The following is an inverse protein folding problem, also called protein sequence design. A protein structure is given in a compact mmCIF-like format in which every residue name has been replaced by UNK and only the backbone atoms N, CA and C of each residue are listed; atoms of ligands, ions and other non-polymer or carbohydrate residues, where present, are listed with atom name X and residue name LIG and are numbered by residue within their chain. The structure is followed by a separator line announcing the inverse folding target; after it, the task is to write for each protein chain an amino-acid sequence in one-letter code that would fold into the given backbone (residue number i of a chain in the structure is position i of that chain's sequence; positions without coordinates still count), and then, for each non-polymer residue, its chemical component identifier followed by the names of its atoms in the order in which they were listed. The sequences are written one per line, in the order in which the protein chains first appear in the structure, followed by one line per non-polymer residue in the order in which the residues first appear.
data_IF_003125644309
#
_entry.id   IF_003125644309
#
_cell.length_a   1.000
_cell.length_b   1.000
_cell.length_c   1.000
_cell.angle_alpha   90.00
_cell.angle_beta   90.00
_cell.angle_gamma   90.00
#
_symmetry.space_group_name_H-M   'P 1'
#
loop_
_entity.id
_entity.type
_entity.pdbx_description
1 polymer ?
#
# COMPACT_ATOMS: atom_id res chain seq x y z
N UNK A 1 -38.31 28.93 26.74
CA UNK A 1 -38.07 29.50 25.29
C UNK A 1 -36.43 29.98 25.46
N UNK A 2 -35.50 28.77 25.13
CA UNK A 2 -34.05 29.48 24.79
C UNK A 2 -33.56 28.57 23.97
N UNK A 3 -33.68 28.59 22.77
CA UNK A 3 -33.29 27.00 21.68
C UNK A 3 -31.28 26.63 22.45
N UNK A 4 -31.82 25.27 22.54
CA UNK A 4 -30.16 24.69 22.32
C UNK A 4 -29.63 24.90 20.92
N UNK A 5 -28.58 25.01 20.96
CA UNK A 5 -27.97 24.68 19.56
C UNK A 5 -26.40 24.23 19.82
N UNK A 6 -26.03 22.49 20.39
CA UNK A 6 -24.74 22.02 20.02
C UNK A 6 -24.96 21.50 18.83
N UNK A 7 -23.88 21.53 17.67
CA UNK A 7 -23.24 20.87 16.80
C UNK A 7 -22.53 19.62 17.31
N UNK A 8 -22.89 18.50 18.18
CA UNK A 8 -22.13 17.29 17.83
C UNK A 8 -21.42 16.81 16.24
N UNK A 9 -20.53 16.89 16.22
CA UNK A 9 -20.06 16.28 15.40
C UNK A 9 -20.18 14.73 15.74
N UNK A 10 -20.89 13.71 14.85
CA UNK A 10 -21.33 12.47 14.53
C UNK A 10 -20.28 11.11 14.22
N UNK A 11 -19.62 10.67 15.26
CA UNK A 11 -18.70 9.79 15.41
C UNK A 11 -19.46 9.07 14.86
N UNK A 12 -19.11 8.32 13.30
CA UNK A 12 -19.41 7.14 12.71
C UNK A 12 -19.46 5.57 13.41
N UNK A 13 -20.12 5.95 14.88
CA UNK A 13 -20.21 4.51 15.39
C UNK A 13 -21.52 4.03 14.79
N UNK A 14 -20.97 2.45 14.76
CA UNK A 14 -22.01 1.07 14.41
C UNK A 14 -23.13 0.98 15.11
N UNK A 15 -24.48 1.02 14.73
CA UNK A 15 -25.02 0.28 15.58
C UNK A 15 -25.65 -0.83 16.09
N UNK A 16 -25.64 -1.14 17.00
CA UNK A 16 -25.64 -2.48 18.01
C UNK A 16 -27.28 -3.45 17.35
N UNK A 17 -28.01 -2.78 16.28
CA UNK A 17 -29.49 -3.03 15.89
C UNK A 17 -29.09 -3.32 14.20
N UNK A 18 -29.34 -4.61 13.73
CA UNK A 18 -29.65 -5.34 12.34
C UNK A 18 -28.82 -4.55 11.35
N UNK A 19 -29.13 -4.86 10.23
CA UNK A 19 -29.22 -3.78 9.10
C UNK A 19 -30.04 -2.37 9.23
N UNK A 20 -29.78 -1.53 8.57
CA UNK A 20 -30.53 -0.81 8.50
C UNK A 20 -31.41 -0.81 7.30
N UNK A 21 -32.94 -0.56 6.95
CA UNK A 21 -33.79 -0.68 5.44
C UNK A 21 -33.21 -0.25 4.31
N UNK A 22 -32.35 0.54 4.40
CA UNK A 22 -31.49 0.84 2.90
C UNK A 22 -30.30 -0.04 2.91
N UNK A 23 -29.84 -0.27 3.82
CA UNK A 23 -28.76 -1.63 3.66
C UNK A 23 -29.21 -2.94 3.19
N UNK A 24 -30.61 -3.46 3.83
CA UNK A 24 -30.71 -4.58 3.22
C UNK A 24 -31.11 -4.37 1.86
N UNK A 25 -32.12 -3.17 1.43
CA UNK A 25 -32.24 -3.14 0.55
C UNK A 25 -31.23 -3.73 -0.65
N UNK A 26 -29.74 -2.61 -0.16
CA UNK A 26 -28.66 -2.80 -1.24
C UNK A 26 -27.94 -4.37 -1.46
N UNK A 27 -28.63 -4.82 -0.31
CA UNK A 27 -27.38 -6.23 0.24
C UNK A 27 -28.67 -7.60 -0.21
N UNK A 28 -29.69 -7.36 -0.33
CA UNK A 28 -31.06 -7.97 -0.33
C UNK A 28 -30.58 -9.37 -1.74
N UNK A 29 -29.92 -9.36 -2.76
CA UNK A 29 -29.51 -9.88 -4.11
C UNK A 29 -28.57 -11.18 -3.22
N UNK A 30 -27.70 -10.40 -1.89
CA UNK A 30 -26.59 -11.08 -1.59
C UNK A 30 -27.36 -11.80 -0.41
N UNK A 31 -28.11 -11.66 0.02
CA UNK A 31 -29.04 -11.80 1.13
C UNK A 31 -29.08 -13.49 0.69
N UNK A 32 -30.31 -13.53 -0.11
CA UNK A 32 -30.64 -14.34 -0.67
C UNK A 32 -30.21 -15.49 -0.71
N UNK A 33 -28.84 -15.25 -1.23
CA UNK A 33 -27.65 -16.43 -1.26
C UNK A 33 -27.74 -17.00 0.12
N UNK A 34 -28.26 -18.17 0.62
CA UNK A 34 -28.36 -18.93 1.56
C UNK A 34 -26.88 -19.23 2.46
N UNK A 35 -25.74 -19.62 2.07
CA UNK A 35 -24.77 -19.41 2.72
C UNK A 35 -24.28 -17.95 3.20
N UNK A 36 -24.46 -16.85 2.91
CA UNK A 36 -24.33 -15.82 3.15
C UNK A 36 -25.49 -15.36 3.91
N UNK A 37 -26.20 -15.21 3.85
CA UNK A 37 -27.84 -14.92 4.61
C UNK A 37 -27.92 -13.80 5.14
N UNK A 38 -28.84 -13.20 6.02
CA UNK A 38 -28.44 -12.27 6.71
C UNK A 38 -27.35 -12.08 7.42
N UNK A 39 -27.18 -12.88 8.62
CA UNK A 39 -25.83 -13.04 9.41
C UNK A 39 -24.86 -12.94 8.60
N UNK A 40 -24.36 -13.87 7.76
CA UNK A 40 -23.23 -13.52 6.83
C UNK A 40 -23.23 -12.11 6.46
N UNK A 41 -24.10 -11.52 6.32
CA UNK A 41 -24.10 -9.92 5.66
C UNK A 41 -24.00 -9.15 7.13
N UNK A 42 -24.40 -9.32 7.98
CA UNK A 42 -23.74 -8.73 9.22
C UNK A 42 -22.35 -8.84 9.85
N UNK A 43 -22.30 -9.92 9.99
CA UNK A 43 -21.05 -9.96 9.93
C UNK A 43 -19.66 -9.60 8.90
N UNK A 44 -20.05 -9.38 7.56
CA UNK A 44 -18.94 -8.48 6.43
C UNK A 44 -19.40 -7.07 6.87
N UNK A 45 -20.39 -6.73 7.19
CA UNK A 45 -20.51 -5.42 7.80
C UNK A 45 -19.55 -4.68 9.37
N UNK A 46 -19.46 -6.13 9.89
CA UNK A 46 -18.65 -5.92 11.38
C UNK A 46 -17.05 -5.85 10.99
N UNK A 47 -16.59 -6.35 10.07
CA UNK A 47 -15.17 -7.19 9.30
C UNK A 47 -14.79 -6.40 9.09
N UNK A 48 -13.12 -6.03 9.21
CA UNK A 48 -12.17 -5.22 8.74
C UNK A 48 -11.38 -5.86 7.92
N UNK A 49 -10.76 -5.30 6.62
CA UNK A 49 -9.50 -6.35 6.19
C UNK A 49 -8.87 -5.24 5.49
N UNK A 50 -7.09 -5.49 5.27
CA UNK A 50 -6.37 -5.02 4.44
C UNK A 50 -6.56 -5.78 3.01
N UNK A 51 -5.79 -4.74 2.17
CA UNK A 51 -5.33 -5.06 1.16
C UNK A 51 -4.78 -4.42 0.64
N UNK A 52 -3.36 -5.18 0.57
CA UNK A 52 -2.23 -4.75 0.71
C UNK A 52 -1.45 -4.75 -0.85
N UNK A 53 -1.26 -3.76 -1.64
CA UNK A 53 -1.28 -3.19 -3.19
C UNK A 53 -2.28 -3.46 -3.85
N UNK A 54 -2.61 -2.04 -4.48
CA UNK A 54 -3.68 -1.46 -4.93
C UNK A 54 -3.45 -1.26 -6.59
N UNK A 55 -2.65 -2.46 -7.18
CA UNK A 55 -2.70 -2.67 -8.43
C UNK A 55 -3.80 -2.83 -9.15
N UNK A 56 -3.87 -3.91 -10.23
CA UNK A 56 -4.47 -4.47 -10.99
C UNK A 56 -5.61 -5.40 -10.64
N UNK A 57 -5.07 -6.31 -9.41
CA UNK A 57 -5.79 -7.08 -8.63
C UNK A 57 -6.13 -6.48 -7.39
N UNK A 58 -5.55 -5.70 -6.79
CA UNK A 58 -6.19 -4.93 -5.59
C UNK A 58 -7.40 -4.12 -5.85
N UNK A 59 -7.18 -3.32 -6.85
CA UNK A 59 -8.22 -2.62 -7.54
C UNK A 59 -9.52 -3.79 -7.51
N UNK A 60 -9.22 -4.92 -8.09
CA UNK A 60 -10.54 -5.78 -8.22
C UNK A 60 -10.95 -6.28 -6.69
N UNK A 61 -10.15 -6.44 -5.83
CA UNK A 61 -10.43 -6.85 -4.86
C UNK A 61 -11.27 -6.31 -3.97
N UNK A 62 -10.63 -4.79 -3.96
CA UNK A 62 -11.30 -3.99 -3.39
C UNK A 62 -12.61 -3.47 -3.71
N UNK A 63 -12.84 -3.48 -5.17
CA UNK A 63 -14.41 -3.10 -5.35
C UNK A 63 -15.17 -4.24 -4.80
N UNK A 64 -14.84 -5.58 -5.20
CA UNK A 64 -15.48 -6.92 -4.38
C UNK A 64 -15.59 -6.71 -2.94
N UNK A 65 -14.72 -6.42 -2.05
CA UNK A 65 -15.15 -6.13 -0.69
C UNK A 65 -15.98 -5.00 -0.57
N UNK A 66 -15.88 -3.99 -1.71
CA UNK A 66 -16.86 -2.68 -0.81
C UNK A 66 -18.52 -2.89 -1.56
N UNK A 67 -18.49 -3.61 -2.58
CA UNK A 67 -19.41 -4.24 -3.35
C UNK A 67 -20.76 -5.22 -2.25
N UNK A 68 -19.84 -6.26 -1.63
CA UNK A 68 -20.28 -7.18 -1.03
C UNK A 68 -20.70 -6.52 0.33
N UNK A 69 -19.95 -5.31 0.99
CA UNK A 69 -20.51 -4.81 2.16
C UNK A 69 -19.63 -4.71 3.22
N UNK A 70 -18.49 -5.25 2.60
CA UNK A 70 -17.18 -5.31 3.91
C UNK A 70 -17.97 -3.55 4.87
N UNK A 71 -17.39 -3.96 6.26
CA UNK A 71 -17.82 -2.75 6.97
C UNK A 71 -16.71 -1.81 6.73
N UNK A 72 -15.51 -1.77 6.88
CA UNK A 72 -13.82 -1.38 7.06
C UNK A 72 -12.78 -1.91 5.84
N UNK A 73 -12.30 -1.36 5.42
CA UNK A 73 -11.04 -1.31 4.32
C UNK A 73 -9.95 -0.56 4.16
N UNK A 74 -8.83 -1.29 4.66
CA UNK A 74 -7.74 -0.26 4.81
C UNK A 74 -7.20 -0.88 3.22
N UNK A 75 -6.49 0.12 2.43
CA UNK A 75 -5.73 0.08 1.21
C UNK A 75 -4.58 0.68 1.60
N UNK A 76 -3.58 -0.17 1.26
CA UNK A 76 -2.10 0.09 1.45
C UNK A 76 -1.28 -0.09 0.10
N UNK A 77 -1.14 1.00 -0.63
CA UNK A 77 -0.16 1.18 -1.80
C UNK A 77 1.10 2.17 -1.57
N UNK A 78 2.29 2.61 -2.24
CA UNK A 78 3.06 3.34 -2.47
C UNK A 78 3.17 4.01 -3.50
N UNK A 79 2.55 3.34 -4.51
CA UNK A 79 2.81 3.95 -5.99
C UNK A 79 1.71 4.81 -6.51
N UNK A 80 1.78 5.71 -7.48
CA UNK A 80 0.38 6.73 -7.79
C UNK A 80 -0.01 6.10 -9.21
N UNK A 81 -0.70 6.47 -9.65
CA UNK A 81 -1.96 6.27 -11.28
C UNK A 81 -1.01 6.53 -12.19
N UNK A 82 -1.01 5.86 -13.26
CA UNK A 82 -0.43 6.18 -14.01
C UNK A 82 -0.77 5.56 -15.58
N UNK A 83 -0.52 6.49 -16.46
CA UNK A 83 -1.67 6.14 -17.99
C UNK A 83 -1.78 4.85 -18.16
N UNK A 84 -0.42 4.13 -18.15
CA UNK A 84 -0.13 2.68 -18.41
C UNK A 84 -0.69 1.52 -17.65
N UNK A 85 -1.62 2.37 -16.20
CA UNK A 85 -2.44 1.39 -15.49
C UNK A 85 -3.61 0.99 -16.12
N UNK A 86 -4.29 2.17 -16.91
CA UNK A 86 -5.44 2.12 -16.89
C UNK A 86 -5.94 0.93 -17.87
N UNK A 87 -5.29 0.53 -18.56
CA UNK A 87 -5.64 -0.89 -19.45
C UNK A 87 -6.21 -2.35 -18.20
N UNK A 88 -5.91 -2.02 -17.18
CA UNK A 88 -6.00 -3.59 -15.70
C UNK A 88 -6.26 -2.24 -15.12
N UNK A 89 -5.77 -1.68 -14.47
CA UNK A 89 -6.45 -1.51 -13.27
C UNK A 89 -7.84 -0.28 -12.60
N UNK A 90 -8.58 -1.27 -12.37
CA UNK A 90 -10.47 -0.79 -13.42
C UNK A 90 -10.73 0.27 -12.28
N UNK A 91 -10.41 0.61 -11.16
CA UNK A 91 -11.12 1.50 -10.21
C UNK A 91 -9.73 2.85 -10.96
N UNK A 92 -9.07 2.86 -11.13
CA UNK A 92 -8.49 4.27 -11.85
C UNK A 92 -9.06 4.90 -12.95
N UNK A 93 -9.22 5.93 -13.50
CA UNK A 93 -8.89 6.62 -14.36
C UNK A 93 -8.16 7.89 -15.05
N UNK A 94 -8.92 8.21 -16.02
CA UNK A 94 -7.51 9.59 -16.86
C UNK A 94 -7.51 10.31 -15.86
N UNK A 95 -8.21 10.92 -15.28
CA UNK A 95 -8.36 12.26 -14.34
C UNK A 95 -7.17 11.70 -13.00
N UNK A 96 -7.64 10.69 -12.79
CA UNK A 96 -6.29 10.38 -11.33
C UNK A 96 -5.13 10.13 -11.96
N UNK A 97 -4.88 9.77 -13.32
CA UNK A 97 -3.58 9.24 -14.39
C UNK A 97 -2.92 10.82 -14.05
N UNK A 98 -3.73 11.58 -14.61
CA UNK A 98 -3.33 13.46 -14.85
C UNK A 98 -2.82 13.74 -14.15
N UNK A 99 -3.71 13.69 -12.84
CA UNK A 99 -2.94 14.53 -11.38
C UNK A 99 -2.27 13.53 -10.61
N UNK A 100 -1.41 12.28 -11.27
CA UNK A 100 -0.25 11.40 -10.73
C UNK A 100 -1.11 11.14 -9.13
N UNK A 101 -2.22 10.72 -8.70
CA UNK A 101 -2.57 10.05 -7.56
C UNK A 101 -2.11 9.35 -6.97
N UNK A 102 -2.15 9.35 -5.43
CA UNK A 102 -1.57 7.92 -4.76
C UNK A 102 -3.30 7.12 -4.98
N UNK A 103 -2.24 5.97 -5.28
CA UNK A 103 -3.06 4.52 -5.62
C UNK A 103 -4.29 4.17 -4.93
N UNK A 104 -3.74 4.50 -3.43
CA UNK A 104 -4.28 3.89 -2.71
C UNK A 104 -5.84 5.18 -1.74
N UNK A 105 -5.13 6.64 -2.19
CA UNK A 105 -6.15 7.58 -2.18
C UNK A 105 -7.46 7.50 -3.29
N UNK A 106 -6.75 7.93 -4.09
CA UNK A 106 -7.79 7.72 -5.44
C UNK A 106 -8.69 6.56 -5.68
N UNK A 107 -8.25 5.11 -5.26
CA UNK A 107 -8.96 4.13 -4.98
C UNK A 107 -10.21 4.35 -3.99
N UNK A 108 -9.68 4.66 -2.46
CA UNK A 108 -10.70 5.23 -1.57
C UNK A 108 -11.68 5.72 -1.73
N UNK A 109 -11.30 7.50 -2.10
CA UNK A 109 -12.16 8.04 -3.03
C UNK A 109 -13.61 7.27 -4.05
N UNK A 110 -13.24 6.31 -4.71
CA UNK A 110 -13.95 5.53 -5.87
C UNK A 110 -14.66 4.78 -5.00
N UNK A 111 -14.23 3.85 -3.80
CA UNK A 111 -14.78 2.95 -2.98
C UNK A 111 -15.91 3.94 -1.94
N UNK A 112 -15.90 4.98 -1.70
CA UNK A 112 -16.69 5.91 -0.84
C UNK A 112 -17.63 6.18 -1.97
N UNK A 113 -17.61 6.45 -2.84
CA UNK A 113 -18.90 6.40 -4.12
C UNK A 113 -19.82 5.53 -4.28
N UNK A 114 -18.56 4.55 -4.41
CA UNK A 114 -19.72 3.14 -4.22
C UNK A 114 -20.15 2.52 -3.23
N UNK A 115 -19.76 2.73 -2.43
CA UNK A 115 -20.98 2.67 -0.22
C UNK A 115 -20.52 3.91 0.40
N UNK A 116 -20.88 4.66 0.88
CA UNK A 116 -20.68 5.56 1.70
C UNK A 116 -21.20 5.16 2.93
N UNK A 117 -21.46 4.01 3.39
CA UNK A 117 -21.57 2.99 4.63
C UNK A 117 -20.38 2.64 5.22
N UNK A 118 -18.98 2.31 4.00
CA UNK A 118 -18.14 1.69 4.05
C UNK A 118 -16.93 2.81 4.74
N UNK A 119 -16.55 2.55 5.64
CA UNK A 119 -14.93 3.18 6.18
C UNK A 119 -14.05 2.44 5.50
N UNK A 120 -13.23 3.82 4.62
CA UNK A 120 -12.00 3.41 3.98
C UNK A 120 -11.02 4.15 4.73
N UNK A 121 -9.58 3.59 4.52
CA UNK A 121 -8.14 3.91 5.46
C UNK A 121 -7.45 3.76 3.87
N UNK A 122 -7.16 4.98 3.62
CA UNK A 122 -5.99 4.59 2.87
C UNK A 122 -4.97 5.32 2.96
N UNK A 123 -3.20 3.93 2.95
CA UNK A 123 -2.05 4.30 3.81
C UNK A 123 -1.26 4.25 2.25
N UNK A 124 -0.54 5.29 2.48
CA UNK A 124 0.20 5.80 0.94
C UNK A 124 1.83 5.95 1.77
N UNK A 125 2.27 4.13 1.83
CA UNK A 125 3.53 4.00 2.25
C UNK A 125 3.65 2.41 2.13
N UNK A 126 5.20 2.36 1.79
CA UNK A 126 5.85 1.30 1.71
C UNK A 126 5.58 -0.03 3.13
N UNK A 127 5.00 -1.37 2.74
CA UNK A 127 4.42 -1.88 3.79
C UNK A 127 5.62 -2.82 4.26
N UNK A 128 7.04 -2.79 3.65
CA UNK A 128 8.28 -3.75 4.01
C UNK A 128 8.62 -2.12 4.62
N UNK A 129 8.39 -0.48 4.90
CA UNK A 129 9.02 -0.23 5.89
C UNK A 129 8.87 -0.53 7.51
N UNK A 130 9.19 0.03 8.27
CA UNK A 130 9.24 -0.54 10.18
C UNK A 130 8.27 -0.19 10.47
N UNK A 131 7.28 -0.54 10.96
CA UNK A 131 5.66 -0.22 12.07
C UNK A 131 4.37 -0.31 11.03
N UNK A 132 5.06 0.27 9.73
CA UNK A 132 3.97 0.67 8.46
C UNK A 132 2.80 -0.91 8.24
N UNK A 133 2.99 -1.52 7.79
CA UNK A 133 2.45 -2.83 7.98
C UNK A 133 1.80 -3.24 8.85
N UNK A 134 2.18 -3.38 10.69
CA UNK A 134 1.63 -3.13 11.97
C UNK A 134 0.38 -2.74 12.16
N UNK A 135 0.45 -1.13 11.47
CA UNK A 135 -0.21 -0.39 11.77
C UNK A 135 -1.66 -0.27 10.91
N UNK A 136 -1.09 -0.75 9.50
CA UNK A 136 -2.08 -1.01 8.34
C UNK A 136 -2.99 -2.61 8.68
N UNK A 137 -2.70 -3.38 8.96
CA UNK A 137 -3.01 -4.41 9.52
C UNK A 137 -3.75 -4.56 10.98
N UNK A 138 -3.62 -3.67 11.52
CA UNK A 138 -4.40 -3.42 13.06
C UNK A 138 -5.81 -3.77 13.24
N UNK A 139 -6.32 -4.96 13.68
CA UNK A 139 -7.34 -4.95 14.10
C UNK A 139 -8.30 -5.49 12.77
N UNK A 140 -7.43 -6.17 11.47
CA UNK A 140 -8.35 -6.59 10.60
C UNK A 140 -8.74 -8.08 10.63
N UNK A 141 -9.57 -8.58 10.08
CA UNK A 141 -9.84 -9.86 10.27
C UNK A 141 -9.42 -10.85 9.10
N UNK A 142 -8.87 -10.13 7.85
CA UNK A 142 -8.07 -10.44 7.23
C UNK A 142 -7.24 -10.20 6.23
N UNK A 143 -6.88 -10.33 5.84
CA UNK A 143 -5.65 -9.64 4.34
C UNK A 143 -5.39 -10.36 3.36
N UNK A 144 -5.54 -9.67 2.43
CA UNK A 144 -6.04 -9.86 0.80
C UNK A 144 -4.53 -9.66 0.03
N UNK A 145 -3.74 -10.12 -0.42
CA UNK A 145 -3.07 -9.75 -1.29
C UNK A 145 -3.27 -9.46 -2.76
N UNK A 146 -2.64 -8.04 -2.95
CA UNK A 146 -2.72 -6.90 -3.81
C UNK A 146 -1.52 -6.79 -4.70
N UNK A 147 -0.56 -7.51 -4.26
CA UNK A 147 0.79 -6.61 -4.36
C UNK A 147 1.55 -7.50 -5.67
N UNK A 148 2.34 -6.93 -6.60
CA UNK A 148 3.38 -7.71 -7.43
C UNK A 148 4.30 -7.65 -6.69
N UNK A 149 5.02 -7.75 -5.79
CA UNK A 149 6.43 -7.34 -4.95
C UNK A 149 6.53 -8.71 -4.07
N UNK A 150 7.75 -9.76 -4.48
CA UNK A 150 8.05 -11.05 -3.99
C UNK A 150 8.09 -10.47 -2.00
N UNK A 151 8.71 -9.08 -1.72
CA UNK A 151 9.35 -9.26 -0.66
C UNK A 151 8.21 -8.85 0.41
N UNK A 152 7.43 -7.64 0.01
CA UNK A 152 5.94 -7.67 0.59
C UNK A 152 5.15 -8.96 0.75
N UNK A 153 4.99 -9.55 0.07
CA UNK A 153 3.94 -11.25 0.18
C UNK A 153 5.11 -11.63 0.92
N UNK A 154 6.34 -11.86 1.15
CA UNK A 154 6.69 -12.64 2.11
C UNK A 154 6.84 -12.15 3.70
N UNK A 155 6.69 -10.79 3.55
CA UNK A 155 6.47 -9.89 4.76
C UNK A 155 5.25 -10.29 5.55
N UNK A 156 3.98 -9.73 4.08
CA UNK A 156 2.83 -10.19 4.85
C UNK A 156 2.46 -11.15 5.51
N UNK A 157 3.32 -12.74 4.87
CA UNK A 157 2.43 -13.64 5.11
C UNK A 157 3.58 -14.24 6.33
N UNK A 158 4.25 -13.68 6.71
CA UNK A 158 5.08 -13.97 7.97
C UNK A 158 4.38 -13.13 9.09
N UNK A 159 3.85 -11.66 9.13
CA UNK A 159 3.38 -11.36 9.64
C UNK A 159 1.39 -12.06 10.20
N UNK A 160 0.51 -12.54 9.23
CA UNK A 160 0.01 -12.98 8.80
C UNK A 160 -0.31 -14.07 9.88
N UNK A 161 0.76 -15.26 9.85
CA UNK A 161 1.11 -16.40 10.91
C UNK A 161 1.22 -16.00 11.92
N UNK A 162 2.19 -15.07 12.09
CA UNK A 162 2.26 -15.15 13.56
C UNK A 162 1.39 -14.34 14.42
N UNK A 163 0.19 -13.61 13.75
CA UNK A 163 -0.85 -12.84 14.13
C UNK A 163 -2.07 -13.62 14.16
N UNK A 164 -2.05 -14.83 13.75
CA UNK A 164 -3.54 -15.59 13.12
C UNK A 164 -4.51 -14.53 12.37
N UNK A 165 -4.01 -13.65 11.70
CA UNK A 165 -4.85 -13.75 10.84
C UNK A 165 -4.34 -14.43 9.28
N UNK A 166 -5.79 -14.70 8.77
CA UNK A 166 -5.34 -14.94 7.51
C UNK A 166 -4.65 -14.02 6.22
N UNK A 167 -4.62 -15.06 5.39
CA UNK A 167 -3.58 -14.32 4.06
C UNK A 167 -4.40 -15.23 2.80
N UNK A 168 -5.49 -14.48 2.37
CA UNK A 168 -5.46 -14.78 1.02
C UNK A 168 -4.11 -13.92 -0.33
N UNK A 169 -3.70 -15.30 -0.84
CA UNK A 169 -2.47 -14.95 -1.66
C UNK A 169 -2.93 -14.74 -2.92
N UNK A 170 -2.59 -14.57 -3.76
CA UNK A 170 -2.72 -14.28 -5.34
C UNK A 170 -1.58 -13.85 -5.86
N UNK A 171 -1.72 -13.99 -7.25
CA UNK A 171 -0.39 -13.35 -8.33
C UNK A 171 -1.25 -13.71 -10.00
N UNK A 172 -0.60 -12.80 -10.41
CA UNK A 172 -1.01 -12.63 -12.15
C UNK A 172 0.05 -12.51 -13.06
N UNK A 173 0.31 -13.38 -13.73
CA UNK A 173 1.46 -13.13 -14.86
C UNK A 173 0.69 -13.51 -16.06
N UNK A 174 0.70 -12.42 -17.16
CA UNK A 174 0.27 -13.02 -18.87
C UNK A 174 -0.99 -13.10 -18.75
N UNK A 175 -1.45 -14.02 -19.05
CA UNK A 175 -3.18 -14.61 -18.97
C UNK A 175 -2.95 -15.60 -17.92
N UNK A 176 -2.34 -15.53 -17.22
CA UNK A 176 -2.25 -16.80 -15.86
C UNK A 176 -2.55 -16.20 -14.70
N UNK A 177 -2.72 -17.04 -13.80
CA UNK A 177 -2.35 -16.72 -12.31
C UNK A 177 -2.79 -17.79 -10.96
N UNK A 178 -2.47 -17.42 -9.94
CA UNK A 178 -2.78 -18.04 -8.79
C UNK A 178 -3.19 -18.30 -7.79
N UNK A 179 -4.23 -18.54 -6.63
CA UNK A 179 -4.90 -18.11 -5.57
C UNK A 179 -4.69 -19.29 -4.54
N UNK A 180 -4.68 -18.44 -3.06
CA UNK A 180 -4.12 -19.60 -2.39
C UNK A 180 -4.91 -19.27 -1.39
N UNK A 181 -5.59 -19.97 -0.70
CA UNK A 181 -6.02 -19.21 1.27
C UNK A 181 -5.20 -19.89 2.32
N UNK A 182 -4.30 -18.94 2.53
CA UNK A 182 -3.08 -19.13 3.51
C UNK A 182 -3.55 -19.00 5.18
N UNK A 183 -3.67 -20.00 5.98
CA UNK A 183 -4.77 -19.75 6.98
C UNK A 183 -3.98 -20.54 8.21
N UNK A 184 -3.43 -20.05 9.14
CA UNK A 184 -2.55 -19.62 10.31
C UNK A 184 -3.10 -21.01 10.83
N UNK A 185 -2.12 -22.25 11.21
CA UNK A 185 -2.55 -23.77 11.76
C UNK A 185 -3.58 -24.46 11.22
N UNK A 186 -3.96 -24.23 9.94
CA UNK A 186 -5.00 -25.23 9.06
C UNK A 186 -3.91 -25.26 7.65
N UNK A 187 -3.40 -24.30 6.72
CA UNK A 187 -2.36 -24.79 5.89
C UNK A 187 -0.81 -24.09 5.89
N UNK A 188 0.22 -24.26 5.19
CA UNK A 188 1.34 -24.09 5.08
C UNK A 188 1.29 -22.46 5.17
N UNK A 189 2.29 -21.66 5.18
CA UNK A 189 2.57 -20.41 4.89
C UNK A 189 3.16 -20.07 3.67
N UNK A 190 3.85 -18.90 3.09
CA UNK A 190 4.00 -18.97 1.93
C UNK A 190 5.37 -19.21 1.25
N UNK A 191 6.12 -18.82 2.60
CA UNK A 191 7.54 -19.63 2.76
C UNK A 191 7.64 -21.34 2.62
N UNK A 192 6.78 -21.52 3.11
CA UNK A 192 6.44 -23.56 2.78
C UNK A 192 5.83 -23.48 1.65
N UNK A 193 5.54 -22.60 0.61
CA UNK A 193 4.96 -22.70 -0.52
C UNK A 193 5.58 -22.61 -1.42
N UNK A 194 6.81 -21.16 -1.43
CA UNK A 194 7.26 -21.39 -2.39
C UNK A 194 8.69 -21.79 -2.54
N UNK A 195 9.23 -22.32 -1.36
CA UNK A 195 10.40 -22.87 -0.96
C UNK A 195 11.40 -21.75 -0.58
N UNK A 196 12.11 -21.58 0.16
CA UNK A 196 12.97 -20.77 0.83
C UNK A 196 14.13 -20.04 -0.04
N UNK A 197 14.27 -18.75 -0.49
CA UNK A 197 15.05 -18.49 -0.71
C UNK A 197 15.87 -18.53 -2.19
N UNK A 198 15.60 -19.87 -2.92
CA UNK A 198 16.38 -19.92 -3.85
C UNK A 198 15.51 -19.24 -5.26
N UNK A 199 14.22 -18.72 -5.09
CA UNK A 199 13.67 -18.42 -6.30
C UNK A 199 13.39 -16.98 -6.34
N UNK A 200 14.21 -16.31 -5.48
CA UNK A 200 14.21 -14.66 -5.85
C UNK A 200 14.91 -14.37 -6.86
N UNK A 201 15.54 -15.22 -7.86
CA UNK A 201 16.17 -14.83 -8.98
C UNK A 201 15.23 -14.66 -10.39
N UNK A 202 13.57 -15.65 -10.00
CA UNK A 202 13.05 -15.68 -11.16
C UNK A 202 12.33 -14.04 -10.92
N UNK A 203 12.80 -12.73 -11.53
CA UNK A 203 12.44 -11.43 -11.38
C UNK A 203 11.92 -11.32 -12.64
N UNK A 204 10.68 -12.20 -13.24
CA UNK A 204 9.29 -11.57 -14.06
C UNK A 204 8.63 -10.19 -14.04
N UNK A 205 9.11 -9.48 -13.38
CA UNK A 205 7.80 -8.58 -13.15
C UNK A 205 6.94 -8.32 -13.79
N UNK A 206 5.79 -8.10 -13.63
CA UNK A 206 4.19 -7.69 -14.35
C UNK A 206 4.47 -6.95 -16.01
N UNK A 207 6.09 -6.19 -15.81
CA UNK A 207 5.97 -5.50 -16.99
C UNK A 207 7.08 -6.14 -18.07
N UNK A 208 7.38 -7.22 -17.75
CA UNK A 208 8.56 -8.06 -18.83
C UNK A 208 7.49 -8.74 -19.37
N UNK A 209 6.49 -9.24 -18.46
CA UNK A 209 5.69 -10.91 -19.34
C UNK A 209 4.72 -9.78 -19.93
N UNK A 210 4.12 -8.77 -19.44
CA UNK A 210 2.73 -8.17 -20.00
C UNK A 210 1.76 -9.11 -19.24
N UNK A 211 0.17 -8.53 -19.33
CA UNK A 211 -0.80 -8.64 -18.28
C UNK A 211 -2.40 -8.00 -18.27
N UNK A 212 -2.85 -9.64 -19.09
CA UNK A 212 -4.33 -9.46 -19.31
C UNK A 212 -5.11 -9.19 -18.47
N UNK A 213 -6.10 -8.11 -18.02
CA UNK A 213 -7.08 -7.67 -17.59
C UNK A 213 -8.17 -8.79 -17.30
N UNK A 214 -8.94 -9.88 -17.64
CA UNK A 214 -9.49 -10.78 -17.35
C UNK A 214 -8.80 -12.03 -16.54
N UNK A 215 -7.53 -12.46 -16.75
CA UNK A 215 -6.46 -13.18 -15.71
C UNK A 215 -6.82 -12.51 -14.43
N UNK A 216 -6.72 -11.00 -14.34
CA UNK A 216 -6.65 -10.44 -13.09
C UNK A 216 -8.14 -10.68 -12.47
N UNK A 217 -9.28 -10.63 -13.29
CA UNK A 217 -10.61 -10.39 -12.73
C UNK A 217 -10.64 -12.17 -12.68
N UNK A 218 -10.30 -13.02 -13.07
CA UNK A 218 -10.34 -14.38 -12.96
C UNK A 218 -10.10 -14.78 -11.48
N UNK A 219 -8.00 -14.45 -10.92
CA UNK A 219 -7.89 -14.65 -10.04
C UNK A 219 -8.68 -14.01 -8.62
N UNK A 220 -8.75 -12.86 -8.53
CA UNK A 220 -9.46 -11.60 -7.84
C UNK A 220 -10.76 -12.14 -7.39
N UNK A 221 -12.16 -13.22 -8.45
CA UNK A 221 -13.06 -13.01 -8.43
C UNK A 221 -12.40 -14.67 -7.32
N UNK A 222 -11.65 -15.77 -7.52
CA UNK A 222 -11.09 -16.79 -6.76
C UNK A 222 -10.55 -16.28 -5.48
N UNK A 223 -10.28 -15.50 -5.20
CA UNK A 223 -9.59 -14.72 -3.78
C UNK A 223 -10.82 -14.02 -3.51
N UNK A 224 -11.99 -13.29 -3.79
CA UNK A 224 -13.01 -12.79 -3.24
C UNK A 224 -13.73 -13.90 -2.77
N UNK A 225 -14.12 -14.55 -3.26
CA UNK A 225 -15.21 -15.42 -2.94
C UNK A 225 -14.85 -16.71 -1.68
N UNK A 226 -13.73 -16.92 -1.37
CA UNK A 226 -12.76 -16.96 -0.17
C UNK A 226 -12.73 -15.93 1.32
N UNK A 227 -12.49 -15.11 0.36
CA UNK A 227 -12.72 -13.63 1.31
C UNK A 227 -14.26 -13.44 2.40
N UNK A 228 -15.47 -13.78 1.24
CA UNK A 228 -16.71 -13.94 1.66
C UNK A 228 -17.04 -15.21 2.42
N UNK A 229 -16.05 -16.14 2.31
CA UNK A 229 -17.02 -17.24 3.05
C UNK A 229 -15.91 -16.89 4.75
N UNK A 230 -14.68 -16.45 4.59
CA UNK A 230 -13.91 -16.04 5.86
C UNK A 230 -15.12 -15.19 6.98
N UNK A 231 -15.10 -14.52 5.93
CA UNK A 231 -15.54 -13.05 6.61
C UNK A 231 -17.02 -13.25 7.64
N UNK A 232 -18.09 -13.71 6.18
CA UNK A 232 -19.19 -14.12 6.32
C UNK A 232 -19.65 -15.72 7.40
N UNK A 233 -18.40 -16.09 7.97
CA UNK A 233 -18.76 -16.95 8.65
C UNK A 233 -18.14 -18.50 8.21
N UNK A 234 -18.31 -18.49 6.90
CA UNK A 234 -17.86 -20.19 7.08
C UNK A 234 -16.73 -20.51 6.03
N UNK A 235 -15.91 -20.42 7.59
CA UNK A 235 -14.84 -20.56 7.51
C UNK A 235 -14.01 -22.30 7.52
N UNK A 236 -15.06 -23.05 7.79
CA UNK A 236 -15.13 -24.60 7.25
C UNK A 236 -15.26 -24.98 5.76
N UNK A 237 -15.82 -24.12 4.82
CA UNK A 237 -15.95 -24.24 3.50
C UNK A 237 -14.86 -23.48 2.75
N UNK A 238 -13.26 -22.92 3.50
CA UNK A 238 -12.87 -22.29 2.86
C UNK A 238 -12.03 -23.43 2.25
N UNK A 239 -11.43 -23.33 1.26
CA UNK A 239 -9.91 -24.17 0.48
C UNK A 239 -9.13 -24.01 0.94
N UNK A 240 -8.55 -25.19 0.76
CA UNK A 240 -7.17 -25.65 1.46
C UNK A 240 -6.48 -26.11 0.42
N UNK A 241 -5.98 -25.33 -0.75
CA UNK A 241 -5.56 -26.00 -2.42
C UNK A 241 -5.29 -24.50 -3.10
N UNK A 242 -3.87 -24.79 -3.31
CA UNK A 242 -3.46 -23.51 -4.63
C UNK A 242 -4.10 -23.94 -5.52
N UNK A 243 -5.03 -22.71 -6.36
CA UNK A 243 -5.15 -22.80 -7.89
C UNK A 243 -4.24 -22.21 -8.32
N UNK A 244 -4.30 -22.72 -9.88
CA UNK A 244 -3.43 -21.65 -11.16
C UNK A 244 -4.96 -22.14 -11.43
N UNK A 245 -4.52 -21.18 -12.35
CA UNK A 245 -5.48 -20.79 -13.64
C UNK A 245 -4.89 -20.26 -15.05
N UNK A 246 -5.55 -20.37 -16.32
CA UNK A 246 -4.98 -19.90 -17.29
C UNK A 246 -6.34 -19.27 -18.22
N UNK A 247 -6.16 -18.25 -18.64
CA UNK A 247 -8.04 -17.54 -19.35
C UNK A 247 -7.37 -17.63 -20.90
N UNK A 248 -6.22 -18.21 -21.44
CA UNK A 248 -5.92 -18.20 -22.78
C UNK A 248 -6.06 -19.28 -23.04
N UNK A 249 -5.69 -20.54 -22.67
CA UNK A 249 -5.88 -22.21 -23.20
C UNK A 249 -7.36 -22.34 -22.30
N UNK A 250 -7.99 -21.37 -21.83
CA UNK A 250 -9.04 -22.14 -20.38
C UNK A 250 -8.60 -23.01 -19.69
N UNK A 251 -7.98 -23.52 -18.71
CA UNK A 251 -7.19 -24.23 -17.85
C UNK A 251 -7.68 -23.89 -16.34
N UNK A 252 -7.60 -25.03 -15.76
CA UNK A 252 -7.74 -24.59 -13.85
C UNK A 252 -7.24 -25.99 -13.53
N UNK A 253 -6.29 -25.86 -12.63
CA UNK A 253 -5.71 -27.14 -11.47
C UNK A 253 -5.78 -26.60 -10.36
N UNK A 254 -6.12 -27.67 -9.31
CA UNK A 254 -6.28 -27.73 -7.77
C UNK A 254 -5.10 -28.15 -7.53
N UNK A 255 -4.13 -27.56 -6.57
CA UNK A 255 -3.47 -28.38 -5.81
C UNK A 255 -3.60 -28.46 -3.83
N UNK A 256 -3.83 -29.45 -3.42
CA UNK A 256 -3.95 -29.75 -2.07
C UNK A 256 -2.83 -28.61 -1.30
N UNK A 257 -3.03 -27.72 -0.63
CA UNK A 257 -1.74 -27.09 0.23
C UNK A 257 -1.67 -28.43 1.65
N UNK A 258 0.10 -28.40 1.66
CA UNK A 258 -0.22 -28.49 2.94
C UNK A 258 0.34 -28.08 3.99
N UNK A 259 -0.10 -28.90 5.03
CA UNK A 259 -0.23 -28.18 6.60
C UNK A 259 1.06 -27.46 6.96
N UNK A 260 0.73 -26.56 8.18
CA UNK A 260 2.06 -25.92 8.95
C UNK A 260 3.26 -26.91 8.98
N UNK A 261 4.30 -26.08 8.30
CA UNK A 261 5.59 -26.87 8.93
C UNK A 261 6.36 -26.53 10.01
N UNK A 262 6.38 -27.74 11.02
CA UNK A 262 7.45 -27.16 12.44
C UNK A 262 8.33 -26.92 12.18
N UNK A 263 9.50 -26.80 11.02
CA UNK A 263 10.49 -26.36 10.72
C UNK A 263 10.83 -24.79 10.33
N UNK A 264 9.58 -24.73 9.76
CA UNK A 264 9.73 -23.73 9.08
C UNK A 264 9.84 -22.20 9.81
N UNK A 265 10.49 -21.32 9.83
CA UNK A 265 11.06 -20.21 10.80
C UNK A 265 9.99 -19.07 10.96
N UNK A 266 8.96 -19.06 9.79
CA UNK A 266 7.50 -18.20 9.85
C UNK A 266 6.51 -19.10 10.78
N UNK A 267 5.83 -20.09 9.89
CA UNK A 267 4.24 -20.89 10.74
C UNK A 267 5.15 -21.69 11.66
N UNK A 268 6.09 -21.86 11.62
CA UNK A 268 6.83 -22.89 12.91
C UNK A 268 6.68 -22.98 14.48
N UNK A 269 7.24 -21.55 14.28
CA UNK A 269 7.41 -20.39 15.55
C UNK A 269 5.92 -20.09 16.09
N UNK A 270 5.34 -20.17 15.33
CA UNK A 270 3.44 -19.65 15.62
C UNK A 270 3.04 -20.79 16.48
N UNK A 271 3.19 -21.48 15.32
CA UNK A 271 2.31 -22.86 15.94
C UNK A 271 3.09 -23.69 16.99
N UNK A 272 4.12 -22.99 17.79
CA UNK A 272 4.86 -23.69 18.87
C UNK A 272 4.62 -22.38 20.11
N UNK A 273 4.30 -21.07 19.64
CA UNK A 273 3.67 -20.27 20.53
C UNK A 273 2.24 -20.41 20.85
N UNK A 274 1.32 -21.24 20.09
CA UNK A 274 -0.26 -21.61 20.01
C UNK A 274 0.06 -22.79 20.82
N UNK A 275 1.12 -23.93 20.51
CA UNK A 275 0.84 -25.04 21.26
C UNK A 275 1.07 -24.71 22.72
N UNK A 276 1.66 -23.84 23.35
CA UNK A 276 2.43 -24.06 24.83
C UNK A 276 1.27 -23.03 25.39
N UNK A 277 -0.03 -22.92 24.74
CA UNK A 277 -1.10 -22.14 25.52
C UNK A 277 -2.38 -23.48 25.81
N UNK A 278 -2.33 -24.10 26.87
CA UNK A 278 -3.68 -24.82 27.16
C UNK A 278 -4.67 -24.02 27.54
N UNK A 279 -5.90 -24.00 26.43
CA UNK A 279 -7.30 -23.66 26.79
C UNK A 279 -8.10 -22.87 25.51
N UNK A 280 -9.00 -23.80 25.01
CA UNK A 280 -9.65 -23.43 24.28
C UNK A 280 -10.18 -22.06 24.92
N UNK A 281 -10.12 -20.42 24.10
CA UNK A 281 -10.41 -19.32 24.64
C UNK A 281 -10.92 -18.33 23.70
N UNK A 282 -12.31 -18.19 23.49
CA UNK A 282 -12.68 -17.11 22.62
C UNK A 282 -11.56 -15.89 22.50
N UNK A 283 -11.40 -15.15 21.15
CA UNK A 283 -10.29 -14.04 21.15
C UNK A 283 -11.37 -13.10 21.43
N UNK A 284 -11.21 -12.26 23.13
CA UNK A 284 -11.99 -11.45 23.39
C UNK A 284 -10.59 -10.23 22.45
N UNK A 285 -11.59 -9.30 22.22
CA UNK A 285 -10.91 -7.92 21.48
C UNK A 285 -10.66 -6.90 22.65
N UNK A 286 -9.08 -7.00 22.80
CA UNK A 286 -8.39 -5.92 23.57
C UNK A 286 -8.49 -4.35 22.76
N UNK A 287 -9.33 -3.52 22.90
CA UNK A 287 -9.04 -2.36 22.64
C UNK A 287 -8.22 -1.65 23.09
N UNK A 288 -7.23 -1.38 22.44
CA UNK A 288 -6.20 -0.64 22.78
C UNK A 288 -6.46 0.89 22.30
N UNK A 289 -6.45 2.09 22.86
CA UNK A 289 -6.89 3.76 22.69
C UNK A 289 -5.63 3.43 22.63
N UNK A 290 -4.85 4.20 21.57
CA UNK A 290 -3.25 5.11 21.08
C UNK A 290 -4.04 6.51 20.83
N UNK A 291 -3.94 7.64 21.48
CA UNK A 291 -4.02 9.07 21.14
C UNK A 291 -3.11 9.17 19.90
N UNK A 292 -3.76 9.51 18.80
CA UNK A 292 -3.27 10.09 17.63
C UNK A 292 -2.48 11.52 17.93
N UNK A 293 -1.44 12.14 18.62
CA UNK A 293 -0.48 12.96 18.76
C UNK A 293 -0.78 14.05 17.34
N UNK A 294 -1.31 15.16 17.10
CA UNK A 294 -1.19 16.18 15.98
C UNK A 294 0.02 16.72 16.01
N UNK A 295 0.81 16.85 15.07
CA UNK A 295 2.31 17.44 15.13
C UNK A 295 1.80 19.09 14.74
N UNK A 296 1.09 19.98 15.75
CA UNK A 296 1.57 21.54 15.25
C UNK A 296 2.18 22.38 14.77
N UNK A 297 2.67 22.73 13.97
CA UNK A 297 3.68 23.46 13.52
C UNK A 297 4.32 24.81 15.17
N UNK A 298 5.38 25.06 15.42
CA UNK A 298 6.01 25.73 16.32
C UNK A 298 7.14 26.42 16.11
N UNK A 299 7.11 28.10 15.62
CA UNK A 299 7.40 29.17 15.44
C UNK A 299 9.49 29.06 16.36
N UNK A 300 9.83 30.13 15.90
CA UNK A 300 10.74 30.88 16.39
C UNK A 300 10.85 31.31 17.64
N UNK A 301 12.48 31.16 18.13
CA UNK A 301 12.65 32.14 19.36
C UNK A 301 14.22 31.74 19.48
N UNK A 302 14.80 33.37 19.04
CA UNK A 302 16.30 33.37 19.61
C UNK A 302 16.84 33.37 20.52
N UNK A 303 17.91 33.52 20.49
CA UNK A 303 19.38 33.88 21.91
C UNK A 303 20.28 33.74 21.47
N UNK A 304 20.68 35.13 21.79
CA UNK A 304 21.97 35.27 21.73
C UNK A 304 22.42 35.17 22.88
N UNK A 305 24.16 34.60 23.23
CA UNK A 305 24.99 35.17 24.16
C UNK A 305 25.93 35.18 23.82
N UNK A 306 26.99 36.11 23.89
CA UNK A 306 28.11 36.46 23.58
C UNK A 306 29.26 35.77 24.54
N UNK A 307 30.85 35.63 23.92
CA UNK A 307 31.99 35.67 24.95
C UNK A 307 32.90 35.98 24.08
N UNK A 308 33.70 37.04 24.46
CA UNK A 308 35.10 37.42 23.98
C UNK A 308 36.50 36.63 24.24
N UNK A 309 37.04 36.74 23.29
CA UNK A 309 38.98 36.90 23.99
C UNK A 309 39.73 35.50 23.27
N UNK A 310 41.61 35.00 22.87
CA UNK A 310 41.78 36.52 22.37
C UNK A 310 42.93 35.90 22.27
N UNK A 311 44.06 36.71 21.42
CA UNK A 311 45.26 36.42 20.88
C UNK A 311 45.65 36.11 19.66
N UNK A 312 45.83 36.66 18.95
CA UNK A 312 47.15 37.09 17.57
C UNK A 312 48.59 36.31 17.51
N UNK A 313 49.18 36.45 16.11
CA UNK A 313 48.94 35.98 14.93
C UNK A 313 50.50 35.33 14.50
N UNK A 314 50.14 34.77 12.86
CA UNK A 314 51.04 34.49 12.17
C UNK A 314 50.50 34.14 10.73
N UNK A 315 51.68 34.58 9.86
CA UNK A 315 51.54 35.31 8.26
C UNK A 315 51.07 33.53 7.40
N UNK A 316 51.00 33.71 5.96
CA UNK A 316 50.99 33.54 4.89
C UNK A 316 50.92 32.23 4.33
N UNK A 317 49.92 31.44 3.39
CA UNK A 317 49.80 31.38 2.23
C UNK A 317 48.82 31.30 1.92
N UNK A 318 48.61 32.05 0.15
CA UNK A 318 47.24 31.45 -0.56
C UNK A 318 47.56 30.09 -0.85
N UNK A 319 46.43 29.07 -0.67
CA UNK A 319 46.24 28.20 -1.94
C UNK A 319 44.68 27.87 -1.71
N UNK A 320 44.40 28.39 -3.17
CA UNK A 320 42.88 28.45 -3.34
C UNK A 320 42.43 26.82 -3.24
N UNK A 321 42.22 26.11 -1.94
CA UNK A 321 41.08 25.07 -1.86
C UNK A 321 39.65 25.56 -2.02
N UNK A 322 39.64 24.95 -3.21
CA UNK A 322 37.52 25.03 -3.88
C UNK A 322 37.41 23.88 -3.15
N UNK A 323 36.97 24.79 -1.92
CA UNK A 323 35.66 23.81 -0.96
C UNK A 323 34.78 22.34 -1.96
N UNK A 324 34.87 21.11 -1.40
CA UNK A 324 34.21 19.85 -2.34
C UNK A 324 33.03 20.68 -2.34
N UNK A 325 32.34 20.36 -3.66
CA UNK A 325 30.74 20.91 -3.11
C UNK A 325 30.13 20.08 -1.88
N UNK A 326 29.41 20.25 -1.18
CA UNK A 326 28.17 19.55 -0.45
C UNK A 326 27.52 18.56 -1.54
N UNK A 327 27.33 17.51 -2.15
CA UNK A 327 26.31 16.52 -2.45
C UNK A 327 25.32 16.57 -2.05
N UNK A 328 24.06 17.73 -2.43
CA UNK A 328 23.14 17.55 -1.65
C UNK A 328 22.08 16.01 -2.58
N UNK A 329 22.34 15.30 -2.88
CA UNK A 329 21.99 13.67 -2.98
C UNK A 329 22.44 12.49 -2.19
N UNK A 330 21.72 12.04 -1.53
CA UNK A 330 22.20 10.72 -1.02
C UNK A 330 22.60 9.18 -1.22
N UNK A 331 21.46 8.98 -2.40
CA UNK A 331 21.58 7.96 -2.81
C UNK A 331 20.53 7.91 -4.64
N UNK A 332 21.13 6.85 -5.48
CA UNK A 332 20.24 6.93 -6.96
C UNK A 332 20.55 5.26 -7.07
N UNK A 333 18.90 4.83 -6.62
CA UNK A 333 18.49 3.65 -6.72
C UNK A 333 17.98 3.14 -8.21
N UNK A 334 18.15 2.07 -8.97
CA UNK A 334 17.39 2.06 -10.42
C UNK A 334 16.21 1.11 -10.04
N UNK A 335 15.12 2.17 -10.39
CA UNK A 335 13.76 1.16 -9.78
C UNK A 335 12.38 1.17 -10.84
N UNK A 336 12.12 -0.05 -11.20
CA UNK A 336 11.68 0.20 -12.49
C UNK A 336 12.09 0.01 -14.12
N UNK A 337 11.53 0.23 -15.00
CA UNK A 337 11.91 0.70 -16.94
C UNK A 337 12.14 2.18 -16.35
N UNK A 338 12.83 2.43 -16.85
CA UNK A 338 13.53 4.10 -17.29
C UNK A 338 13.19 4.86 -16.06
N UNK A 339 13.25 4.35 -14.87
CA UNK A 339 13.31 5.08 -13.82
C UNK A 339 14.01 5.24 -12.33
N UNK A 340 14.95 6.20 -12.24
CA UNK A 340 15.86 6.32 -11.16
C UNK A 340 15.10 7.02 -10.15
N UNK A 341 15.17 6.83 -8.80
CA UNK A 341 14.66 6.89 -7.16
C UNK A 341 16.15 7.64 -6.88
N UNK A 342 15.81 8.92 -6.63
CA UNK A 342 17.01 9.41 -5.93
C UNK A 342 16.31 10.04 -4.77
N UNK A 343 17.61 10.68 -3.72
CA UNK A 343 16.80 11.06 -2.52
C UNK A 343 17.64 12.12 -1.89
N UNK A 344 16.87 13.35 -2.00
CA UNK A 344 17.75 14.57 -1.69
C UNK A 344 17.75 14.70 -0.27
N UNK A 345 19.45 15.50 -0.09
CA UNK A 345 19.96 15.60 1.76
C UNK A 345 19.26 16.77 2.04
N UNK A 346 18.53 18.00 1.70
CA UNK A 346 17.81 18.78 2.02
C UNK A 346 16.70 18.55 1.78
N UNK A 347 15.18 18.00 2.09
CA UNK A 347 13.91 18.37 1.42
C UNK A 347 13.12 19.55 2.07
N UNK A 348 12.46 20.26 0.71
CA UNK A 348 12.19 21.74 1.18
C UNK A 348 10.53 21.49 0.68
N UNK A 349 9.75 22.51 1.34
CA UNK A 349 8.57 22.05 0.84
C UNK A 349 8.20 22.19 -0.69
N UNK A 350 7.26 21.34 -1.02
CA UNK A 350 6.92 21.54 -2.75
C UNK A 350 6.91 22.63 -3.61
N UNK A 351 6.34 23.57 -2.41
CA UNK A 351 5.92 25.42 -3.25
C UNK A 351 7.88 25.68 -3.77
N UNK A 352 8.60 25.39 -2.97
CA UNK A 352 10.04 25.66 -3.20
C UNK A 352 10.20 25.35 -4.86
N UNK A 353 10.57 24.05 -4.89
CA UNK A 353 10.77 22.99 -6.09
C UNK A 353 9.36 23.63 -7.57
N UNK A 354 8.81 23.95 -7.16
CA UNK A 354 7.61 24.62 -7.93
C UNK A 354 8.00 25.78 -8.86
N UNK A 355 8.54 26.77 -8.12
CA UNK A 355 8.97 28.05 -8.15
C UNK A 355 10.34 28.33 -9.07
N UNK A 356 11.10 27.16 -8.69
CA UNK A 356 12.41 26.70 -9.27
C UNK A 356 12.12 26.51 -10.69
N UNK A 357 11.15 25.35 -11.08
CA UNK A 357 10.69 24.54 -11.97
C UNK A 357 10.39 25.47 -13.12
N UNK A 358 9.01 26.06 -12.77
CA UNK A 358 8.49 26.85 -13.49
C UNK A 358 9.56 28.18 -14.14
N UNK A 359 10.59 28.22 -13.46
CA UNK A 359 11.79 29.48 -13.58
C UNK A 359 12.57 28.78 -14.50
N UNK A 360 12.88 27.44 -14.72
CA UNK A 360 13.34 26.64 -15.55
C UNK A 360 12.88 26.39 -16.49
N UNK A 361 11.62 26.89 -16.57
CA UNK A 361 10.48 26.52 -18.32
C UNK A 361 10.05 25.20 -17.82
N UNK A 362 9.70 24.29 -16.90
CA UNK A 362 9.20 23.12 -17.28
C UNK A 362 7.92 23.54 -16.94
N UNK A 363 6.91 22.62 -17.84
CA UNK A 363 5.61 22.19 -17.29
C UNK A 363 5.52 21.34 -16.04
N UNK A 364 4.87 22.04 -14.98
CA UNK A 364 4.62 21.70 -13.81
C UNK A 364 3.64 21.82 -13.21
N UNK A 365 2.90 20.37 -12.82
CA UNK A 365 1.70 19.76 -12.15
C UNK A 365 1.68 19.85 -10.70
N UNK A 366 1.05 20.07 -9.64
CA UNK A 366 0.93 20.01 -8.20
C UNK A 366 -0.03 19.56 -7.80
N UNK A 367 0.14 18.49 -6.57
CA UNK A 367 -1.31 18.14 -5.54
C UNK A 367 -0.78 17.90 -4.69
N UNK A 368 -1.70 17.58 -3.27
CA UNK A 368 -0.93 17.53 -2.09
C UNK A 368 -0.01 16.46 -1.43
N UNK A 369 0.09 15.67 -2.49
CA UNK A 369 0.97 14.47 -2.44
C UNK A 369 2.44 14.56 -3.04
N UNK A 370 2.39 15.51 -4.25
CA UNK A 370 3.76 15.33 -4.89
C UNK A 370 3.53 16.63 -6.16
N UNK A 371 5.20 16.75 -6.55
CA UNK A 371 5.05 17.59 -7.77
C UNK A 371 5.63 17.46 -8.46
N UNK A 372 5.32 16.97 -9.71
CA UNK A 372 5.34 16.74 -11.30
C UNK A 372 6.21 17.83 -11.95
N UNK A 373 7.19 17.40 -12.58
CA UNK A 373 7.60 18.57 -14.03
C UNK A 373 8.04 17.87 -14.98
N UNK A 374 7.64 18.10 -16.12
CA UNK A 374 7.71 17.72 -17.78
C UNK A 374 8.88 18.27 -18.36
N UNK A 375 10.25 18.21 -17.86
CA UNK A 375 11.81 18.91 -18.68
C UNK A 375 11.35 19.44 -19.78
N UNK A 376 11.98 20.43 -20.60
CA UNK A 376 11.86 21.41 -22.12
C UNK A 376 12.49 20.30 -22.87
N UNK A 377 13.49 19.78 -22.87
CA UNK A 377 14.11 19.31 -23.89
C UNK A 377 13.19 17.63 -24.04
N UNK A 378 12.35 17.19 -23.43
CA UNK A 378 11.56 15.76 -24.38
C UNK A 378 11.88 14.65 -23.50
N UNK A 379 11.08 13.60 -22.96
CA UNK A 379 11.31 12.75 -22.37
C UNK A 379 11.80 12.17 -21.60
N UNK A 380 12.15 13.60 -20.56
CA UNK A 380 12.35 13.33 -18.99
C UNK A 380 11.53 14.10 -17.94
N UNK A 381 10.98 13.56 -17.10
CA UNK A 381 10.40 14.02 -15.66
C UNK A 381 10.98 13.52 -14.63
N UNK A 382 10.77 14.99 -13.81
CA UNK A 382 10.85 15.03 -12.33
C UNK A 382 9.32 14.45 -11.78
N UNK A 383 9.36 13.38 -11.03
CA UNK A 383 8.20 13.55 -10.03
C UNK A 383 9.13 14.03 -8.17
N UNK A 384 8.71 15.10 -7.49
CA UNK A 384 9.15 15.14 -6.19
C UNK A 384 8.26 14.88 -5.14
N UNK A 385 8.67 14.16 -3.95
CA UNK A 385 7.81 13.91 -2.94
C UNK A 385 7.98 15.09 -1.70
N UNK A 386 6.86 15.61 -0.48
CA UNK A 386 7.36 15.91 0.48
C UNK A 386 8.74 15.46 1.21
N UNK A 387 9.05 14.19 0.95
CA UNK A 387 9.94 13.74 2.00
C UNK A 387 11.41 13.46 1.61
N UNK A 388 11.92 14.30 0.28
CA UNK A 388 12.70 14.38 -0.39
C UNK A 388 13.05 13.72 -1.40
N UNK A 389 12.18 12.57 -1.80
CA UNK A 389 12.41 11.33 -2.66
C UNK A 389 12.26 11.91 -3.86
N UNK A 390 12.66 11.71 -5.20
CA UNK A 390 12.54 12.06 -6.63
C UNK A 390 12.57 10.60 -6.93
N UNK A 391 11.68 10.76 -7.95
CA UNK A 391 11.58 9.98 -9.32
C UNK A 391 12.03 10.52 -10.72
N UNK A 392 12.91 9.81 -11.60
CA UNK A 392 13.88 10.84 -12.57
C UNK A 392 13.51 9.87 -13.64
N UNK A 393 12.05 10.30 -14.27
CA UNK A 393 11.73 8.75 -15.91
C UNK A 393 12.06 9.66 -16.67
N UNK A 394 12.74 8.08 -17.68
CA UNK A 394 13.41 8.36 -18.69
C UNK A 394 14.72 9.24 -18.31
N UNK A 395 15.19 9.31 -17.57
CA UNK A 395 16.80 9.14 -17.18
C UNK A 395 17.17 7.73 -17.90
N UNK A 396 18.32 7.54 -18.42
CA UNK A 396 19.34 6.48 -19.01
C UNK A 396 20.15 5.70 -18.16
N UNK A 397 20.50 6.35 -17.10
CA UNK A 397 21.16 6.29 -15.72
C UNK A 397 21.48 6.87 -14.86
N UNK A 398 21.91 6.44 -13.96
CA UNK A 398 21.58 7.29 -11.77
C UNK A 398 22.73 8.27 -12.30
N UNK A 399 23.51 8.58 -13.19
CA UNK A 399 24.70 9.54 -13.43
C UNK A 399 23.74 10.76 -13.77
N UNK A 400 23.18 10.50 -15.16
CA UNK A 400 21.95 11.74 -15.32
C UNK A 400 20.85 11.53 -14.82
N UNK A 401 20.46 10.99 -13.86
CA UNK A 401 19.16 11.02 -13.23
C UNK A 401 20.21 12.12 -11.43
N UNK A 402 20.95 11.75 -11.24
CA UNK A 402 21.47 13.01 -10.35
C UNK A 402 21.74 13.99 -10.64
N UNK A 403 22.20 14.17 -11.94
CA UNK A 403 23.01 15.38 -12.91
C UNK A 403 21.36 16.55 -13.06
N UNK A 404 20.25 15.67 -13.18
CA UNK A 404 19.18 16.58 -13.71
C UNK A 404 18.16 16.73 -12.39
N UNK A 405 18.90 15.94 -11.21
CA UNK A 405 18.26 17.01 -10.10
C UNK A 405 18.70 17.87 -9.17
N UNK A 406 20.43 17.78 -9.42
CA UNK A 406 21.12 18.81 -9.61
C UNK A 406 20.99 20.03 -9.47
N UNK A 407 21.29 19.67 -11.13
CA UNK A 407 20.29 21.01 -12.40
C UNK A 407 19.42 21.83 -11.86
N UNK A 408 18.22 20.80 -11.63
CA UNK A 408 16.74 21.74 -11.74
C UNK A 408 16.04 21.68 -9.98
N UNK A 409 16.91 20.90 -8.91
CA UNK A 409 16.12 21.29 -7.88
C UNK A 409 17.14 21.31 -6.44
N UNK A 410 18.29 21.52 -6.80
CA UNK A 410 19.12 21.98 -5.79
C UNK A 410 19.68 23.56 -6.10
N UNK A 411 19.49 24.18 -7.43
CA UNK A 411 19.51 25.15 -7.47
C UNK A 411 21.16 25.45 -8.04
N UNK A 412 21.85 25.70 -9.18
CA UNK A 412 23.02 26.75 -9.25
C UNK A 412 23.50 27.88 -8.05
N UNK A 413 23.85 27.30 -7.27
CA UNK A 413 24.76 28.39 -6.35
C UNK A 413 25.10 29.41 -6.89
N UNK A 414 24.78 30.94 -7.06
CA UNK A 414 25.38 32.26 -7.47
C UNK A 414 26.28 31.77 -7.02
#
# INVERSE_FOLDING_TARGET
MLEENSTGAEEAGVPAQGLSAERRERFSRQMRFAPIGENGQLALVRSRVLIAGVGSLGCALAQHMARAGVGSIVLADRDYVEWSNLQRQMLFDEDDARQSLPKAVAAAEKLRRIDSGLAVEAVVADLTAPGVLEQAAAGCDLVLDGTDNAAVRLRLSDWCFAHGVPLLYGGVAGASGMSAPLVPGATCCLRCLIGGEEEQKSGDTCDTVGMLSPAVELVAALQAAEALKWLGGRRSEIRRTLVTASVWPLSMRELKLPGPSRLCPACGKAEQARGSGIGEGTLARSGSKMAVAAIGSRSSAEEEASGAGSGSPAAATADAARKPRRTAVVSAVLCGRDTVQVELSEPRPLEGYRRELEAAGCAVMRNPYLLRADLPHGGTRLVVFPDGRVLVQGAADAVEALRLCECYLVGSSS
#
